data_IF_567356682423
#
_entry.id   IF_567356682423
#
_cell.length_a   1.000
_cell.length_b   1.000
_cell.length_c   1.000
_cell.angle_alpha   90.00
_cell.angle_beta   90.00
_cell.angle_gamma   90.00
#
_symmetry.space_group_name_H-M   'P 1'
#
loop_
_entity.id
_entity.type
_entity.pdbx_description
1 polymer ?
#
# COMPACT_ATOMS: atom_id res chain seq x y z
N UNK A 1 -0.21 -7.98 16.37
CA UNK A 1 -0.05 -7.49 15.34
C UNK A 1 0.21 -5.95 15.22
N UNK A 2 0.40 -4.46 14.90
CA UNK A 2 0.30 -3.60 14.32
C UNK A 2 -0.16 -4.22 12.83
N UNK A 3 -1.38 -3.76 12.48
CA UNK A 3 -1.89 -3.63 10.75
C UNK A 3 -1.01 -2.98 10.11
N UNK A 4 -0.83 -3.39 8.61
CA UNK A 4 0.45 -2.72 8.08
C UNK A 4 -0.15 -1.49 8.07
N UNK A 5 -1.62 -1.38 7.83
CA UNK A 5 -2.62 0.05 7.59
C UNK A 5 -2.59 1.24 8.56
N UNK A 6 -2.09 0.30 9.99
CA UNK A 6 -1.89 1.49 10.88
C UNK A 6 -0.54 1.97 10.70
N UNK A 7 0.62 1.64 10.23
CA UNK A 7 1.52 2.56 10.01
C UNK A 7 1.67 3.40 8.95
N UNK A 8 1.09 3.24 8.04
CA UNK A 8 0.51 4.23 6.56
C UNK A 8 -0.26 5.50 7.28
N UNK A 9 -1.60 4.87 8.29
CA UNK A 9 -2.07 6.06 9.14
C UNK A 9 -1.51 6.90 10.04
N UNK A 10 -0.54 6.46 10.51
CA UNK A 10 0.43 7.24 11.26
C UNK A 10 1.59 8.07 10.30
N UNK A 11 1.51 7.79 9.36
CA UNK A 11 2.87 8.23 8.73
C UNK A 11 4.08 8.04 8.91
N UNK A 12 4.77 7.08 9.33
CA UNK A 12 5.89 6.72 9.80
C UNK A 12 5.93 5.61 8.10
N UNK A 13 6.59 6.99 7.83
CA UNK A 13 7.50 6.03 6.14
C UNK A 13 8.47 5.19 5.97
N UNK A 14 9.18 5.61 7.31
CA UNK A 14 10.57 4.55 7.31
C UNK A 14 9.96 2.98 7.89
N UNK A 15 9.32 2.73 8.88
CA UNK A 15 8.66 1.83 9.04
C UNK A 15 7.47 0.84 7.72
N UNK A 16 7.13 1.83 7.46
CA UNK A 16 6.63 1.71 6.11
C UNK A 16 7.27 0.88 5.46
N UNK A 17 8.32 1.60 4.78
CA UNK A 17 9.39 0.76 3.65
C UNK A 17 10.07 -0.44 4.51
N UNK A 18 9.77 -0.61 5.93
CA UNK A 18 10.31 -2.09 6.14
C UNK A 18 9.74 -3.27 5.93
N UNK A 19 8.13 -2.52 6.33
CA UNK A 19 7.45 -3.37 6.49
C UNK A 19 6.85 -3.87 4.96
N UNK A 20 6.74 -3.35 4.08
CA UNK A 20 6.44 -3.17 2.64
C UNK A 20 7.60 -4.84 2.00
N UNK A 21 9.10 -4.70 2.42
CA UNK A 21 9.63 -5.37 2.39
C UNK A 21 9.76 -6.60 2.78
N UNK A 22 8.90 -6.78 4.05
CA UNK A 22 9.31 -7.77 4.95
C UNK A 22 8.18 -8.53 4.64
N UNK A 23 6.63 -7.95 4.01
CA UNK A 23 5.59 -8.69 4.48
C UNK A 23 5.72 -9.83 3.40
N UNK A 24 4.84 -10.89 4.05
CA UNK A 24 4.53 -12.10 2.77
C UNK A 24 3.23 -11.29 1.48
N UNK A 25 3.09 -11.30 0.03
CA UNK A 25 2.55 -10.89 -0.87
C UNK A 25 1.12 -10.99 -0.16
N UNK A 26 0.68 -12.14 -0.01
CA UNK A 26 -0.43 -12.38 0.06
C UNK A 26 -1.62 -11.55 1.48
N UNK A 27 -0.93 -11.47 2.19
CA UNK A 27 -1.11 -9.87 3.22
C UNK A 27 -1.14 -8.86 2.82
N UNK A 28 -0.34 -8.51 2.10
CA UNK A 28 -0.47 -7.41 1.36
C UNK A 28 -1.31 -7.14 0.29
N UNK A 29 -1.64 -8.03 -0.25
CA UNK A 29 -2.38 -8.37 -1.47
C UNK A 29 -4.24 -8.12 -0.58
N UNK A 30 -4.15 -8.40 0.36
CA UNK A 30 -5.49 -7.89 1.11
C UNK A 30 -5.98 -6.60 1.95
N UNK A 31 -4.35 -5.91 1.90
CA UNK A 31 -3.94 -4.52 2.44
C UNK A 31 -4.16 -3.23 1.32
N UNK A 32 -3.87 -3.86 -0.22
CA UNK A 32 -3.72 -3.37 -0.85
C UNK A 32 -4.21 -1.52 -1.20
N UNK A 33 -5.72 -1.91 -1.39
CA UNK A 33 -6.48 -0.62 -1.57
C UNK A 33 -6.06 0.39 -0.50
N UNK A 34 -5.84 -0.19 0.70
CA UNK A 34 -5.23 1.03 1.89
C UNK A 34 -4.03 1.01 1.46
N UNK A 35 -3.17 0.33 1.06
CA UNK A 35 -1.79 0.99 0.95
C UNK A 35 -1.47 1.95 0.50
N UNK A 36 -2.28 1.62 -0.86
CA UNK A 36 -2.47 2.75 -2.38
C UNK A 36 -2.89 3.83 -1.86
N UNK A 37 -4.21 4.01 -1.45
CA UNK A 37 -5.07 4.93 -0.68
C UNK A 37 -3.92 5.91 0.11
N UNK A 38 -3.66 5.38 1.44
CA UNK A 38 -2.91 6.18 2.18
C UNK A 38 -0.94 6.68 1.75
N UNK A 39 -0.82 5.70 0.72
CA UNK A 39 0.62 6.30 -0.14
C UNK A 39 0.34 7.60 -0.80
N UNK A 40 -0.71 7.58 -1.64
CA UNK A 40 -0.73 8.59 -2.43
C UNK A 40 -0.94 10.00 -1.53
N UNK A 41 -2.30 9.73 -0.21
CA UNK A 41 -2.32 10.99 0.49
C UNK A 41 -1.66 11.17 0.82
N UNK A 42 -0.38 10.89 1.42
CA UNK A 42 1.11 10.77 2.15
C UNK A 42 1.73 11.55 1.25
N UNK A 43 1.78 11.42 0.12
CA UNK A 43 2.70 11.59 -0.92
C UNK A 43 3.98 10.53 -1.04
N UNK A 44 3.94 9.45 -0.74
CA UNK A 44 5.04 8.42 -0.48
C UNK A 44 5.37 7.62 -1.92
N UNK A 45 5.89 8.62 -2.89
CA UNK A 45 6.19 8.09 -4.04
C UNK A 45 6.81 6.88 -4.78
N UNK A 46 8.04 6.59 -3.67
CA UNK A 46 8.44 5.22 -3.29
C UNK A 46 7.47 4.01 -3.57
N UNK A 47 6.75 4.29 -2.17
CA UNK A 47 6.04 3.36 -2.00
C UNK A 47 4.96 2.67 -2.79
N UNK A 48 4.14 3.94 -3.31
CA UNK A 48 3.28 3.89 -4.12
C UNK A 48 4.12 3.12 -5.71
N UNK A 49 5.02 3.45 -5.80
CA UNK A 49 5.67 3.26 -7.28
C UNK A 49 6.19 1.15 -6.95
N UNK A 50 6.33 0.98 -5.57
CA UNK A 50 6.83 -0.27 -5.84
C UNK A 50 5.24 -1.22 -5.54
N UNK A 51 4.46 -0.60 -4.94
CA UNK A 51 3.25 -1.10 -4.86
C UNK A 51 2.11 -1.28 -5.92
N UNK A 52 2.42 -0.78 -7.21
CA UNK A 52 1.87 -0.47 -8.33
C UNK A 52 2.48 -1.81 -9.36
N UNK A 53 3.36 -1.83 -9.08
CA UNK A 53 5.03 -3.16 -9.69
C UNK A 53 4.43 -4.22 -9.16
N UNK A 54 4.40 -4.49 -7.99
CA UNK A 54 4.61 -5.50 -7.13
C UNK A 54 2.57 -6.14 -7.74
N UNK A 55 2.17 -5.38 -7.75
CA UNK A 55 -0.01 -5.89 -7.09
C UNK A 55 -0.49 -5.92 -8.99
N UNK A 56 0.56 -5.52 -10.05
CA UNK A 56 0.18 -5.06 -11.38
C UNK A 56 -0.97 -4.43 -11.34
N UNK A 57 -1.08 -2.91 -10.53
CA UNK A 57 -2.19 -2.80 -10.33
C UNK A 57 -3.45 -1.85 -11.51
N UNK A 58 -4.42 -2.91 -11.77
CA UNK A 58 -5.29 -2.71 -12.76
C UNK A 58 -5.90 -1.57 -12.37
N UNK A 59 -6.21 -0.27 -12.57
CA UNK A 59 -7.63 0.68 -12.64
C UNK A 59 -8.73 0.17 -12.90
N UNK A 60 -8.97 -0.67 -13.88
CA UNK A 60 -10.44 -1.12 -14.54
C UNK A 60 -10.81 -1.95 -13.69
N UNK A 61 -10.35 -2.24 -12.73
CA UNK A 61 -11.61 -3.34 -11.54
C UNK A 61 -11.78 -1.66 -10.62
N UNK A 62 -11.55 -1.03 -10.58
CA UNK A 62 -11.76 0.11 -8.94
C UNK A 62 -12.56 0.57 -9.31
N UNK A 63 -12.31 1.55 -10.72
CA UNK A 63 -13.30 2.67 -10.81
C UNK A 63 -14.69 2.58 -11.88
N UNK A 64 -14.86 1.03 -11.89
CA UNK A 64 -16.11 1.10 -12.13
C UNK A 64 -17.51 1.05 -11.74
N UNK A 65 -17.35 1.00 -10.81
CA UNK A 65 -18.68 1.49 -9.42
C UNK A 65 -18.70 3.05 -9.08
N UNK A 66 -18.99 3.42 -10.61
CA UNK A 66 -19.72 5.27 -10.64
C UNK A 66 -21.09 5.43 -10.76
#
# INVERSE_FOLDING_TARGET
MEECADVFERRDHKEAVRLLRLQDPNLLYRDEPYLLYFSISNGWLDITRELIKKYHFSPHGYYYYS
#
